data_IF_415853716643
#
_entry.id   IF_415853716643
#
_cell.length_a   1.000
_cell.length_b   1.000
_cell.length_c   1.000
_cell.angle_alpha   90.00
_cell.angle_beta   90.00
_cell.angle_gamma   90.00
#
_symmetry.space_group_name_H-M   'P 1'
#
loop_
_entity.id
_entity.type
_entity.pdbx_description
1 polymer ?
#
# COMPACT_ATOMS: atom_id res chain seq x y z
N UNK A 1 1.68 -14.73 18.94
CA UNK A 1 1.77 -14.57 17.26
C UNK A 1 0.87 -15.70 16.79
N UNK A 2 -0.47 -15.51 15.93
CA UNK A 2 -1.00 -15.81 15.41
C UNK A 2 -0.18 -16.36 13.65
N UNK A 3 -0.62 -17.69 13.50
CA UNK A 3 -0.07 -17.90 11.73
C UNK A 3 -0.37 -16.89 10.96
N UNK A 4 0.48 -16.90 10.11
CA UNK A 4 0.04 -16.08 9.14
C UNK A 4 -1.00 -16.81 7.79
N UNK A 5 -1.22 -16.48 7.40
CA UNK A 5 -2.18 -17.03 6.59
C UNK A 5 -1.53 -17.30 5.56
N UNK A 6 -2.08 -18.46 4.82
CA UNK A 6 -0.97 -19.18 3.37
C UNK A 6 -0.62 -18.09 1.86
N UNK A 7 -1.94 -17.28 2.45
CA UNK A 7 -1.91 -16.41 1.09
C UNK A 7 -0.80 -15.14 1.48
N UNK A 8 -0.79 -14.83 2.77
CA UNK A 8 0.77 -13.91 2.53
C UNK A 8 1.93 -14.24 2.57
N UNK A 9 2.29 -15.72 3.03
CA UNK A 9 3.34 -16.43 2.75
C UNK A 9 3.54 -17.21 1.40
N UNK A 10 2.83 -17.02 0.36
CA UNK A 10 2.81 -16.97 -0.91
C UNK A 10 2.99 -15.58 -1.47
N UNK A 11 3.23 -14.60 -1.28
CA UNK A 11 3.75 -13.41 -1.21
C UNK A 11 4.91 -13.50 -2.02
N UNK A 12 5.27 -12.76 -3.01
CA UNK A 12 6.71 -13.09 -3.92
C UNK A 12 7.07 -11.67 -3.85
N UNK A 13 8.32 -11.35 -3.51
CA UNK A 13 8.94 -10.06 -3.67
C UNK A 13 10.22 -10.02 -2.64
N UNK A 14 11.03 -8.99 -2.64
CA UNK A 14 12.42 -8.89 -1.51
C UNK A 14 11.44 -7.42 -1.18
N UNK A 15 11.19 -7.74 0.25
CA UNK A 15 11.24 -6.75 1.09
C UNK A 15 12.33 -5.60 1.84
N UNK A 16 13.34 -5.88 1.37
CA UNK A 16 14.43 -5.21 2.17
C UNK A 16 14.71 -4.20 0.25
N UNK A 17 14.58 -4.87 -0.33
CA UNK A 17 14.84 -3.83 -1.65
C UNK A 17 14.27 -3.00 -1.93
N UNK A 18 14.31 -1.20 -2.12
CA UNK A 18 13.72 -0.12 -2.71
C UNK A 18 13.82 -0.65 -4.09
N UNK A 19 12.37 -0.71 -4.33
CA UNK A 19 11.64 -1.11 -5.84
C UNK A 19 11.78 0.56 -6.44
N UNK A 20 11.99 0.55 -8.18
CA UNK A 20 11.41 1.65 -8.57
C UNK A 20 9.93 1.60 -8.42
N UNK A 21 9.41 2.69 -8.65
CA UNK A 21 7.67 2.87 -8.69
C UNK A 21 7.17 2.05 -9.43
N UNK A 22 7.57 1.74 -11.00
CA UNK A 22 6.88 1.08 -11.97
C UNK A 22 7.08 -0.17 -11.82
N UNK A 23 8.50 -0.78 -11.20
CA UNK A 23 8.19 -2.06 -10.74
C UNK A 23 7.63 -2.76 -9.52
N UNK A 24 7.75 -1.85 -8.73
CA UNK A 24 6.82 -1.66 -7.43
C UNK A 24 4.99 -1.95 -7.73
N UNK A 25 4.82 -1.50 -8.71
CA UNK A 25 3.41 -1.22 -9.03
C UNK A 25 3.27 -2.58 -9.71
N UNK A 26 3.95 -3.30 -10.77
CA UNK A 26 4.04 -4.19 -11.35
C UNK A 26 3.93 -5.59 -10.30
N UNK A 27 4.87 -5.84 -9.53
CA UNK A 27 5.18 -6.47 -8.51
C UNK A 27 3.61 -6.80 -7.75
N UNK A 28 3.01 -5.86 -7.11
CA UNK A 28 1.59 -5.68 -6.44
C UNK A 28 0.55 -6.41 -7.61
N UNK A 29 0.61 -5.59 -8.50
CA UNK A 29 -0.16 -6.82 -9.73
C UNK A 29 -0.30 -7.91 -10.01
N UNK A 30 1.05 -8.23 -9.77
CA UNK A 30 0.91 -9.70 -10.32
C UNK A 30 0.92 -10.56 -9.40
N UNK A 31 0.75 -10.27 -7.22
CA UNK A 31 0.41 -10.43 -6.13
C UNK A 31 -1.13 -10.44 -6.18
N UNK A 32 -2.02 -9.84 -7.05
CA UNK A 32 -3.21 -9.56 -6.49
C UNK A 32 -3.68 -11.07 -7.15
N UNK A 33 -4.14 -11.82 -5.97
CA UNK A 33 -5.00 -13.18 -5.88
C UNK A 33 -6.32 -13.17 -5.88
N UNK A 34 -7.31 -11.81 -5.41
CA UNK A 34 -8.51 -11.90 -5.07
C UNK A 34 -8.89 -12.35 -6.61
N UNK A 35 -10.48 -12.68 -6.59
CA UNK A 35 -11.42 -13.35 -7.74
C UNK A 35 -12.10 -11.77 -7.97
N UNK A 36 -12.24 -10.31 -6.99
CA UNK A 36 -12.38 -9.46 -7.35
C UNK A 36 -11.31 -8.03 -7.84
N UNK A 37 -12.12 -6.80 -8.32
CA UNK A 37 -10.76 -5.94 -8.49
C UNK A 37 -10.29 -5.49 -6.82
N UNK A 38 -8.98 -5.76 -6.73
CA UNK A 38 -8.17 -5.63 -5.21
C UNK A 38 -7.85 -3.73 -5.45
N UNK A 39 -7.98 -3.17 -4.09
CA UNK A 39 -7.75 -1.87 -4.67
C UNK A 39 -6.20 -1.89 -3.89
N UNK A 40 -5.26 -0.80 -4.51
CA UNK A 40 -3.84 -0.66 -3.81
C UNK A 40 -3.84 0.59 -2.76
N UNK A 41 -3.29 0.05 -1.90
CA UNK A 41 -2.82 0.86 -0.73
C UNK A 41 -1.69 1.56 -0.43
N UNK A 42 -1.49 2.64 -0.13
CA UNK A 42 0.34 3.29 0.18
C UNK A 42 0.14 3.18 1.64
N UNK A 43 1.27 2.48 2.37
CA UNK A 43 1.45 3.13 3.76
C UNK A 43 2.37 3.65 3.85
N UNK A 44 2.42 5.08 4.58
CA UNK A 44 4.11 5.54 4.66
C UNK A 44 3.54 6.13 6.26
N UNK A 45 5.24 5.61 6.58
CA UNK A 45 5.37 6.56 8.18
C UNK A 45 5.63 7.83 8.23
N UNK A 46 4.81 8.16 8.99
CA UNK A 46 4.96 9.68 8.91
C UNK A 46 5.97 10.26 10.51
N UNK A 47 6.72 10.94 10.29
CA UNK A 47 7.92 10.94 11.46
C UNK A 47 6.77 12.51 12.45
N UNK A 48 5.35 12.34 12.25
CA UNK A 48 5.24 12.97 13.03
C UNK A 48 4.34 12.66 14.38
N UNK A 49 4.31 13.55 15.58
CA UNK A 49 4.06 13.52 17.05
C UNK A 49 2.37 13.42 16.62
N UNK A 50 1.59 12.49 16.72
CA UNK A 50 0.49 12.87 17.31
C UNK A 50 -0.29 13.62 18.32
N UNK A 51 0.17 13.89 19.18
CA UNK A 51 -0.05 14.23 20.45
C UNK A 51 0.17 15.54 20.51
N UNK A 52 1.02 16.25 19.44
CA UNK A 52 0.80 17.56 19.24
C UNK A 52 -0.16 17.69 18.17
N UNK A 53 -0.88 18.54 18.59
CA UNK A 53 -2.07 19.14 17.30
C UNK A 53 -1.63 19.86 16.20
N UNK A 54 -0.76 20.79 15.83
CA UNK A 54 0.09 21.59 15.08
C UNK A 54 0.64 20.11 13.67
N UNK A 55 1.17 18.75 14.34
CA UNK A 55 2.29 18.19 13.41
C UNK A 55 0.91 17.21 13.14
N UNK A 56 -0.36 17.11 13.34
CA UNK A 56 -1.05 16.22 12.69
C UNK A 56 -1.30 16.96 11.20
N UNK A 57 -1.22 15.31 10.42
CA UNK A 57 -1.87 15.86 8.89
C UNK A 57 -2.78 15.71 8.41
N UNK A 58 -3.88 16.01 7.81
CA UNK A 58 -4.80 15.51 7.28
C UNK A 58 -5.55 16.38 6.45
N UNK A 59 -5.77 15.62 5.19
CA UNK A 59 -5.75 16.26 3.95
C UNK A 59 -6.86 15.77 2.85
N UNK A 60 -6.86 15.79 2.10
CA UNK A 60 -7.44 15.56 0.96
C UNK A 60 -6.87 15.88 -0.81
N UNK A 61 -6.91 14.84 -1.39
CA UNK A 61 -6.15 15.48 -2.72
C UNK A 61 -6.89 14.39 -4.08
N UNK A 62 -7.01 15.20 -5.24
CA UNK A 62 -7.98 14.37 -6.29
C UNK A 62 -6.47 14.01 -6.91
N UNK A 63 -6.91 12.80 -7.43
CA UNK A 63 -5.79 11.92 -8.14
C UNK A 63 -6.07 11.62 -9.06
N UNK A 64 -4.69 12.09 -10.37
CA UNK A 64 -4.90 12.12 -11.34
C UNK A 64 -5.69 11.78 -12.50
N UNK A 65 -5.32 10.24 -12.36
CA UNK A 65 -6.67 9.38 -13.14
C UNK A 65 -7.75 8.91 -12.09
N UNK A 66 -7.91 9.55 -11.54
CA UNK A 66 -9.62 9.44 -10.57
C UNK A 66 -9.27 8.35 -9.41
N UNK A 67 -9.79 7.74 -8.73
CA UNK A 67 -10.34 7.25 -8.05
C UNK A 67 -10.11 5.18 -8.77
N UNK A 68 -10.21 5.21 -9.72
CA UNK A 68 -11.05 3.82 -10.77
C UNK A 68 -11.83 3.27 -10.22
N UNK A 69 -13.09 4.41 -9.91
CA UNK A 69 -14.50 3.98 -9.61
C UNK A 69 -15.46 4.96 -9.81
N UNK A 70 -15.59 4.81 -11.53
CA UNK A 70 -16.88 5.70 -12.04
C UNK A 70 -16.62 4.56 -13.18
#
# INVERSE_FOLDING_TARGET
MSKQAKRIQAWTGDRSVAHPVEAAVKLVRENAKAKFDESIEIAVNLGVDPRHADQQVRGVVNLPSGTGRD
#
